data_IF_014447443733
#
_entry.id   IF_014447443733
#
_cell.length_a   1.000
_cell.length_b   1.000
_cell.length_c   1.000
_cell.angle_alpha   90.00
_cell.angle_beta   90.00
_cell.angle_gamma   90.00
#
_symmetry.space_group_name_H-M   'P 1'
#
loop_
_entity.id
_entity.type
_entity.pdbx_description
1 polymer ?
#
# COMPACT_ATOMS: atom_id res chain seq x y z
N UNK A 1 1.49 -8.15 3.93
CA UNK A 1 0.45 -7.79 2.52
C UNK A 1 -0.48 -7.82 3.23
N UNK A 2 -1.35 -6.29 3.22
CA UNK A 2 -2.61 -6.25 3.54
C UNK A 2 -4.07 -6.99 2.95
N UNK A 3 -4.64 -7.35 3.12
CA UNK A 3 -5.67 -8.46 2.93
C UNK A 3 -6.09 -8.06 1.84
N UNK A 4 -6.67 -6.81 1.22
CA UNK A 4 -6.91 -6.04 0.28
C UNK A 4 -5.89 -6.70 -1.21
N UNK A 5 -4.38 -6.92 -0.65
CA UNK A 5 -3.73 -7.61 -2.31
C UNK A 5 -3.91 -8.83 -2.59
N UNK A 6 -4.50 -9.85 -2.36
CA UNK A 6 -5.25 -10.83 -2.52
C UNK A 6 -6.85 -11.19 -2.91
N UNK A 7 -7.76 -10.41 -2.26
CA UNK A 7 -8.93 -10.35 -2.10
C UNK A 7 -9.37 -9.10 -2.32
N UNK A 8 -10.33 -8.26 -3.21
CA UNK A 8 -11.15 -6.85 -3.12
C UNK A 8 -11.68 -6.87 -1.95
N UNK A 9 -11.94 -6.28 -1.19
CA UNK A 9 -12.93 -6.21 0.02
C UNK A 9 -14.75 -5.93 -0.92
N UNK A 10 -15.70 -6.97 -0.55
CA UNK A 10 -16.87 -6.65 -0.80
C UNK A 10 -17.10 -5.00 -0.51
N UNK A 11 -17.99 -4.17 -1.24
CA UNK A 11 -18.53 -3.04 -0.99
C UNK A 11 -19.49 -2.87 0.13
N UNK A 12 -20.40 -3.79 0.38
CA UNK A 12 -20.92 -4.18 2.14
C UNK A 12 -20.14 -4.06 3.03
N UNK A 13 -18.57 -4.58 3.20
CA UNK A 13 -17.55 -4.57 4.01
C UNK A 13 -16.91 -3.24 4.30
N UNK A 14 -17.12 -2.64 3.22
CA UNK A 14 -16.11 -1.51 3.16
C UNK A 14 -17.40 -0.35 4.22
N UNK A 15 -18.21 -0.28 3.17
CA UNK A 15 -19.42 0.34 4.20
C UNK A 15 -19.92 0.11 5.83
N UNK A 16 -19.58 -0.79 5.81
CA UNK A 16 -19.77 -1.37 7.83
C UNK A 16 -18.79 -0.49 7.96
N UNK A 17 -17.41 -0.57 7.15
CA UNK A 17 -16.10 -0.28 8.46
C UNK A 17 -16.15 0.85 8.61
N UNK A 18 -16.53 1.62 6.98
CA UNK A 18 -16.54 3.29 7.09
C UNK A 18 -18.08 3.67 8.38
N UNK A 19 -19.01 3.34 8.77
CA UNK A 19 -20.28 3.87 9.20
C UNK A 19 -19.55 3.07 10.63
N UNK A 20 -18.77 2.41 11.32
CA UNK A 20 -18.79 1.97 12.53
C UNK A 20 -17.03 3.04 12.76
N UNK A 21 -16.39 3.72 11.73
CA UNK A 21 -15.51 4.23 11.84
C UNK A 21 -15.44 5.27 12.61
N UNK A 22 -16.39 6.35 12.95
CA UNK A 22 -16.23 7.02 13.71
C UNK A 22 -16.40 6.75 15.53
N UNK A 23 -17.54 5.85 15.36
CA UNK A 23 -17.30 5.21 17.00
C UNK A 23 -16.11 4.90 17.39
N UNK A 24 -15.41 4.19 16.34
CA UNK A 24 -13.89 3.57 17.00
C UNK A 24 -12.73 4.37 17.14
N UNK A 25 -13.17 5.89 16.47
CA UNK A 25 -12.53 7.22 16.04
C UNK A 25 -12.45 7.69 18.01
N UNK A 26 -13.51 7.62 18.34
CA UNK A 26 -14.37 8.75 19.62
C UNK A 26 -13.56 7.87 20.50
N UNK A 27 -14.10 6.54 20.67
CA UNK A 27 -13.17 5.56 21.32
C UNK A 27 -11.93 5.38 21.69
N UNK A 28 -11.30 6.10 20.46
CA UNK A 28 -9.65 5.99 20.81
C UNK A 28 -9.11 7.16 20.89
N UNK A 29 -9.64 8.39 20.65
CA UNK A 29 -9.59 9.80 21.20
C UNK A 29 -10.07 9.93 22.62
N UNK A 30 -10.98 9.35 23.32
CA UNK A 30 -11.00 9.25 24.80
C UNK A 30 -10.46 8.05 25.51
N UNK A 31 -9.84 7.45 25.25
CA UNK A 31 -8.58 6.58 25.76
C UNK A 31 -7.71 6.78 25.89
N UNK A 32 -7.38 8.28 24.70
CA UNK A 32 -5.80 8.86 24.76
C UNK A 32 -6.35 10.18 25.53
N UNK A 33 -7.48 10.65 25.52
CA UNK A 33 -7.47 12.21 26.60
C UNK A 33 -7.46 11.99 28.43
N UNK A 34 -8.20 10.44 28.52
CA UNK A 34 -7.91 9.53 29.95
C UNK A 34 -6.69 8.88 29.66
N UNK A 35 -5.64 9.14 29.12
CA UNK A 35 -4.18 8.74 29.45
C UNK A 35 -4.24 7.08 29.52
N UNK A 36 -5.16 6.69 28.87
CA UNK A 36 -5.88 4.67 29.14
C UNK A 36 -5.00 4.15 28.31
N UNK A 37 -4.10 3.32 28.57
CA UNK A 37 -3.27 2.40 27.44
C UNK A 37 -4.08 1.45 27.03
N UNK A 38 -4.71 0.85 26.16
CA UNK A 38 -5.45 0.14 25.66
C UNK A 38 -4.84 -0.96 25.14
N UNK A 39 -4.46 -1.99 25.40
CA UNK A 39 -3.35 -2.82 24.69
C UNK A 39 -3.97 -3.47 24.07
N UNK A 40 -4.39 -4.32 22.58
CA UNK A 40 -4.83 -5.12 22.43
C UNK A 40 -3.93 -6.69 22.37
N UNK A 41 -4.82 -7.88 23.04
CA UNK A 41 -4.00 -9.32 22.64
C UNK A 41 -3.95 -9.80 21.55
N UNK A 42 -3.16 -10.27 20.74
CA UNK A 42 -3.07 -10.73 19.46
C UNK A 42 -3.67 -11.97 19.83
N UNK A 43 -4.91 -12.57 19.03
CA UNK A 43 -5.92 -13.52 19.15
C UNK A 43 -4.30 -14.91 18.01
N UNK A 44 -5.12 -15.90 18.89
CA UNK A 44 -3.63 -17.45 18.25
C UNK A 44 -3.73 -17.04 16.36
N UNK A 45 -5.00 -17.14 15.50
CA UNK A 45 -5.36 -16.77 14.54
C UNK A 45 -4.35 -15.49 13.98
N UNK A 46 -3.85 -14.15 14.72
CA UNK A 46 -3.11 -13.17 14.51
C UNK A 46 -2.09 -13.70 14.66
N UNK A 47 -1.84 -14.39 15.88
CA UNK A 47 0.22 -15.13 15.93
C UNK A 47 0.51 -15.59 14.42
N UNK A 48 -0.09 -16.54 14.02
CA UNK A 48 -0.09 -17.44 13.30
C UNK A 48 0.08 -16.58 12.04
N UNK A 49 -1.10 -15.28 11.47
CA UNK A 49 -0.58 -14.42 10.83
C UNK A 49 0.27 -13.58 10.53
N UNK A 50 0.94 -13.55 11.65
CA UNK A 50 1.64 -12.97 11.98
C UNK A 50 3.25 -13.37 11.65
N UNK A 51 3.41 -14.80 11.54
CA UNK A 51 4.56 -15.68 11.37
C UNK A 51 4.29 -15.61 9.65
N UNK A 52 3.46 -15.37 9.51
CA UNK A 52 3.14 -15.51 7.51
C UNK A 52 4.17 -14.56 6.96
N UNK A 53 3.57 -13.09 8.22
CA UNK A 53 4.70 -11.56 7.11
C UNK A 53 6.31 -11.98 7.17
N UNK A 54 6.92 -13.34 7.50
CA UNK A 54 8.31 -13.57 6.72
C UNK A 54 8.18 -13.97 5.22
N UNK A 55 7.37 -14.67 4.72
CA UNK A 55 6.76 -14.91 3.59
C UNK A 55 7.00 -13.47 2.58
N UNK A 56 6.65 -12.47 3.46
CA UNK A 56 6.75 -10.80 2.78
C UNK A 56 7.87 -10.44 2.35
N UNK A 57 9.06 -10.67 3.06
CA UNK A 57 10.19 -10.47 2.60
C UNK A 57 10.90 -10.95 1.58
N UNK A 58 10.64 -12.23 1.09
CA UNK A 58 10.98 -13.04 0.61
C UNK A 58 10.22 -12.86 -0.90
N UNK A 59 8.85 -12.92 -1.05
CA UNK A 59 8.19 -12.10 -1.97
C UNK A 59 8.57 -10.64 -2.51
N UNK A 60 8.83 -9.83 -1.76
CA UNK A 60 9.62 -8.43 -1.79
C UNK A 60 10.92 -8.58 -2.80
N UNK A 61 11.98 -9.20 -2.66
CA UNK A 61 12.55 -9.57 -3.45
C UNK A 61 12.41 -10.38 -4.49
N UNK A 62 11.29 -11.30 -4.67
CA UNK A 62 11.36 -11.64 -6.12
C UNK A 62 10.33 -10.43 -6.96
N UNK A 63 9.55 -9.54 -6.08
CA UNK A 63 8.80 -8.79 -6.31
C UNK A 63 9.90 -7.45 -7.54
N UNK A 64 11.05 -6.96 -6.80
CA UNK A 64 12.01 -6.34 -7.47
C UNK A 64 12.45 -6.70 -8.57
N UNK A 65 12.70 -8.30 -8.73
CA UNK A 65 13.31 -8.77 -10.11
C UNK A 65 12.52 -8.38 -11.21
N UNK A 66 10.83 -8.24 -10.68
CA UNK A 66 10.01 -8.38 -11.65
C UNK A 66 9.83 -6.87 -12.20
N UNK A 67 10.45 -5.70 -11.60
CA UNK A 67 10.72 -4.16 -12.70
C UNK A 67 11.51 -4.10 -13.60
N UNK A 68 10.99 -3.46 -14.56
CA UNK A 68 11.57 -3.20 -15.51
C UNK A 68 11.69 -1.76 -16.52
N UNK A 69 12.46 -1.10 -16.61
CA UNK A 69 12.98 -0.08 -16.76
C UNK A 69 12.27 0.17 -18.66
N UNK A 70 12.11 1.06 -19.04
CA UNK A 70 11.31 0.74 -20.67
C UNK A 70 12.15 2.70 -21.36
N UNK A 71 11.91 2.48 -22.55
CA UNK A 71 13.04 3.94 -22.79
C UNK A 71 12.43 4.97 -22.76
N UNK A 72 11.44 5.41 -22.49
CA UNK A 72 10.98 6.60 -21.61
C UNK A 72 12.09 7.12 -20.47
N UNK A 73 13.22 6.51 -19.78
CA UNK A 73 13.45 7.18 -18.84
C UNK A 73 14.52 7.70 -18.99
N UNK A 74 15.05 8.61 -18.65
CA UNK A 74 15.29 9.86 -18.70
C UNK A 74 16.47 9.83 -17.70
N UNK A 75 16.90 8.52 -16.89
CA UNK A 75 17.74 8.84 -15.72
C UNK A 75 17.91 10.17 -14.50
N UNK A 76 16.47 10.37 -14.50
CA UNK A 76 16.00 11.76 -13.71
C UNK A 76 16.67 11.34 -12.26
N UNK A 77 16.32 9.88 -11.93
CA UNK A 77 17.39 9.93 -10.63
C UNK A 77 15.76 10.00 -9.54
N UNK A 78 14.61 9.79 -9.84
CA UNK A 78 14.09 10.02 -8.79
C UNK A 78 13.72 8.67 -8.15
N UNK A 79 13.58 7.32 -8.53
CA UNK A 79 13.51 6.63 -8.17
C UNK A 79 14.57 5.95 -6.96
N UNK A 80 16.05 6.42 -7.19
CA UNK A 80 16.92 6.11 -6.39
C UNK A 80 16.99 7.15 -4.94
N UNK A 81 16.42 8.33 -5.62
CA UNK A 81 16.45 9.23 -4.20
C UNK A 81 15.57 8.97 -3.45
N UNK A 82 14.27 8.57 -4.00
CA UNK A 82 12.79 8.09 -3.08
C UNK A 82 12.90 6.84 -2.70
N UNK A 83 13.78 6.01 -3.13
CA UNK A 83 13.38 4.65 -2.04
C UNK A 83 13.65 4.22 -0.37
N UNK A 84 12.92 4.05 -0.33
CA UNK A 84 13.67 4.32 1.63
C UNK A 84 14.38 2.75 2.08
N UNK A 85 14.80 2.04 1.02
CA UNK A 85 15.90 0.86 1.40
C UNK A 85 16.63 1.32 0.66
N UNK A 86 17.36 2.21 0.07
CA UNK A 86 18.42 2.22 -1.23
C UNK A 86 18.77 1.33 -2.23
N UNK A 87 17.53 0.84 -2.38
CA UNK A 87 17.65 -0.61 -3.27
C UNK A 87 18.03 -0.31 -4.70
N UNK A 88 17.58 0.64 -5.30
CA UNK A 88 17.85 1.14 -6.45
C UNK A 88 19.16 2.36 -7.00
N UNK A 89 19.86 1.83 -8.14
CA UNK A 89 21.05 2.41 -8.43
C UNK A 89 21.24 2.73 -9.90
N UNK A 90 22.32 3.50 -10.10
CA UNK A 90 22.38 3.30 -12.05
C UNK A 90 23.58 2.43 -11.97
N UNK A 91 23.63 1.57 -12.92
CA UNK A 91 25.38 1.56 -13.37
C UNK A 91 24.96 1.20 -14.85
N UNK A 92 26.00 1.31 -15.50
CA UNK A 92 26.49 1.53 -16.87
C UNK A 92 24.83 1.69 -17.64
N UNK A 93 24.72 3.22 -17.47
CA UNK A 93 23.95 4.18 -17.62
C UNK A 93 22.16 3.68 -17.67
N UNK A 94 22.09 2.34 -17.12
CA UNK A 94 20.91 1.92 -16.63
C UNK A 94 20.10 1.57 -15.21
N UNK A 95 19.02 1.75 -14.93
CA UNK A 95 18.58 1.50 -13.77
C UNK A 95 18.52 0.17 -13.02
N UNK A 96 19.20 -0.05 -12.25
CA UNK A 96 19.36 -1.68 -11.11
C UNK A 96 18.31 -1.35 -10.25
N UNK A 97 17.99 -2.53 -10.14
CA UNK A 97 17.02 -2.98 -9.06
C UNK A 97 17.68 -3.85 -8.24
N UNK A 98 18.37 -3.69 -6.65
CA UNK A 98 18.67 -4.98 -5.94
C UNK A 98 17.79 -5.82 -5.49
N UNK A 99 18.20 -6.41 -4.39
CA UNK A 99 17.09 -7.41 -3.61
C UNK A 99 16.29 -6.90 -2.27
N UNK A 100 16.92 -5.39 -1.68
CA UNK A 100 16.06 -4.93 -0.93
C UNK A 100 14.56 -3.94 -0.93
N UNK A 101 14.26 -4.48 -1.97
CA UNK A 101 12.39 -3.90 -1.74
C UNK A 101 11.92 -4.11 -0.60
N UNK A 102 10.92 -3.24 -0.78
CA UNK A 102 10.14 -3.12 0.60
C UNK A 102 8.67 -3.08 0.09
N UNK A 103 8.60 -3.08 -1.13
CA UNK A 103 7.29 -3.16 -2.00
C UNK A 103 6.49 -2.11 -2.18
N UNK A 104 7.01 -0.84 -1.70
CA UNK A 104 6.23 0.38 -1.22
C UNK A 104 5.70 0.93 -2.82
N UNK A 105 6.25 0.56 -3.97
CA UNK A 105 5.70 1.21 -5.13
C UNK A 105 5.94 2.35 -5.49
N UNK A 106 6.29 3.42 -5.05
CA UNK A 106 6.79 4.34 -4.85
C UNK A 106 7.75 4.95 -5.96
N UNK A 107 8.39 4.49 -6.85
CA UNK A 107 9.01 4.16 -7.52
C UNK A 107 7.88 4.29 -9.14
N UNK A 108 7.29 3.03 -9.34
CA UNK A 108 6.39 3.12 -10.13
C UNK A 108 5.64 4.52 -10.59
N UNK A 109 4.68 4.69 -9.59
CA UNK A 109 3.47 5.55 -9.36
C UNK A 109 4.21 7.06 -9.57
N UNK A 110 5.52 7.35 -8.46
CA UNK A 110 6.06 8.68 -9.00
C UNK A 110 6.78 8.99 -9.99
N UNK A 111 7.36 7.55 -10.87
CA UNK A 111 8.24 7.77 -12.25
C UNK A 111 7.95 9.14 -12.74
N UNK A 112 8.16 10.34 -13.24
CA UNK A 112 7.86 11.84 -14.29
C UNK A 112 7.59 10.79 -15.49
N UNK A 113 7.90 9.76 -15.45
CA UNK A 113 8.60 9.04 -17.36
C UNK A 113 7.16 7.96 -17.22
N UNK A 114 6.77 7.66 -16.36
CA UNK A 114 5.94 6.77 -16.42
C UNK A 114 6.95 5.35 -16.60
N UNK A 115 8.33 5.52 -16.44
CA UNK A 115 8.91 4.26 -17.30
C UNK A 115 9.27 3.15 -16.75
N UNK A 116 8.42 3.37 -15.27
CA UNK A 116 9.07 2.05 -14.44
C UNK A 116 7.81 0.92 -14.74
N UNK A 117 7.62 -0.26 -14.97
CA UNK A 117 6.91 -1.19 -14.99
C UNK A 117 7.28 -2.61 -14.32
N UNK A 118 5.87 -3.33 -13.81
CA UNK A 118 6.12 -4.54 -12.91
C UNK A 118 5.53 -5.74 -14.01
N UNK A 119 6.61 -6.57 -14.53
CA UNK A 119 6.26 -7.23 -15.91
C UNK A 119 6.01 -8.60 -14.99
N UNK A 120 6.09 -9.02 -13.87
CA UNK A 120 6.27 -10.06 -13.18
C UNK A 120 4.75 -9.91 -13.04
N UNK A 121 4.50 -9.04 -11.91
CA UNK A 121 3.05 -9.08 -11.26
C UNK A 121 1.92 -7.99 -11.65
N UNK A 122 1.84 -7.77 -12.93
CA UNK A 122 1.11 -6.09 -13.33
C UNK A 122 0.03 -6.25 -12.80
N UNK A 123 -0.90 -6.95 -12.13
CA UNK A 123 -2.35 -7.23 -11.44
C UNK A 123 -1.78 -6.50 -10.27
N UNK A 124 -1.04 -6.58 -9.58
CA UNK A 124 -0.80 -5.91 -8.33
C UNK A 124 -0.90 -4.39 -9.03
N UNK A 125 -0.40 -3.64 -9.48
CA UNK A 125 -0.63 -2.25 -9.68
C UNK A 125 -1.34 -1.91 -10.30
N UNK A 126 -1.92 -0.76 -9.66
CA UNK A 126 -3.32 0.16 -10.19
C UNK A 126 -3.29 0.99 -11.25
N UNK A 127 -3.10 0.58 -12.20
CA UNK A 127 -3.09 1.13 -13.46
C UNK A 127 -3.17 2.67 -13.37
N UNK A 128 -4.54 2.92 -12.96
CA UNK A 128 -4.39 4.72 -13.04
C UNK A 128 -4.01 5.48 -11.40
N UNK A 129 -3.41 4.30 -10.68
CA UNK A 129 -3.18 4.79 -9.30
C UNK A 129 -4.35 4.75 -8.41
N UNK A 130 -4.72 5.68 -7.15
CA UNK A 130 -5.92 5.80 -6.54
C UNK A 130 -5.93 7.59 -6.36
N UNK A 131 -7.16 8.31 -6.38
CA UNK A 131 -7.60 9.27 -6.34
C UNK A 131 -8.21 9.16 -5.21
N UNK A 132 -8.40 9.37 -4.36
CA UNK A 132 -8.98 9.55 -3.06
C UNK A 132 -10.21 10.27 -3.14
N UNK A 133 -10.45 11.35 -4.06
CA UNK A 133 -11.96 12.16 -4.52
C UNK A 133 -12.77 11.44 -5.07
N UNK A 134 -12.38 10.28 -6.03
CA UNK A 134 -13.47 9.10 -7.06
C UNK A 134 -14.02 8.55 -5.72
N UNK A 135 -13.09 7.92 -4.47
CA UNK A 135 -13.75 7.23 -3.39
C UNK A 135 -14.82 8.13 -2.61
N UNK A 136 -14.24 9.44 -2.38
CA UNK A 136 -15.11 10.43 -1.75
C UNK A 136 -16.15 10.61 -2.43
N UNK A 137 -16.38 10.99 -3.62
CA UNK A 137 -17.84 11.39 -4.29
C UNK A 137 -18.61 9.90 -4.23
N UNK A 138 -18.03 8.60 -4.93
CA UNK A 138 -18.66 7.19 -4.84
C UNK A 138 -19.36 6.93 -3.55
N UNK A 139 -18.93 7.24 -2.15
CA UNK A 139 -19.27 7.05 -1.35
C UNK A 139 -19.29 7.54 0.12
N UNK A 140 -18.69 9.13 -0.13
CA UNK A 140 -18.91 10.08 0.82
C UNK A 140 -20.67 10.94 0.95
N UNK A 141 -20.87 10.56 -0.01
CA UNK A 141 -22.77 11.38 -0.32
C UNK A 141 -23.29 10.47 0.50
N UNK A 142 -23.40 9.71 1.80
CA UNK A 142 -24.10 8.75 2.76
C UNK A 142 -23.46 8.92 4.41
N UNK A 143 -22.23 9.40 4.42
CA UNK A 143 -21.81 9.42 5.84
C UNK A 143 -23.07 9.23 7.22
N UNK A 144 -23.67 10.30 6.90
CA UNK A 144 -24.68 10.83 8.48
C UNK A 144 -25.83 10.28 8.22
N UNK A 145 -25.74 9.09 7.39
CA UNK A 145 -27.26 8.08 8.16
C UNK A 145 -28.48 8.63 8.14
N UNK A 146 -29.30 9.49 7.28
CA UNK A 146 -30.19 9.70 7.22
C UNK A 146 -30.62 9.33 5.69
N UNK A 147 -31.38 7.61 6.29
CA UNK A 147 -32.26 7.28 4.69
C UNK A 147 -33.48 8.33 4.47
N UNK A 148 -33.88 8.53 3.73
CA UNK A 148 -35.06 9.33 3.38
C UNK A 148 -36.49 7.95 2.92
#
# INVERSE_FOLDING_TARGET
MPLNCFSGMKEQEIKEILRNLPNKIDDIVDNLLKEKRKVLKPTLKGLILSKFSIFEKIFSKLFAKGYKVNDNCNLCGFCIKNCPTNNISIKNGKVHFGFNCALCLKCIYGCPQGAIIQRMFPFMIIKDGYKLENYLNKFGGDLNGKED
#
